data_IF_557597112103
#
_entry.id   IF_557597112103
#
_cell.length_a   1.000
_cell.length_b   1.000
_cell.length_c   1.000
_cell.angle_alpha   90.00
_cell.angle_beta   90.00
_cell.angle_gamma   90.00
#
_symmetry.space_group_name_H-M   'P 1'
#
loop_
_entity.id
_entity.type
_entity.pdbx_description
1 polymer ?
#
# COMPACT_ATOMS: atom_id res chain seq x y z
N UNK A 1 -19.24 -75.01 41.73
CA UNK A 1 -18.21 -76.21 41.12
C UNK A 1 -16.92 -75.98 40.40
N UNK A 2 -16.31 -76.19 40.47
CA UNK A 2 -14.19 -76.27 40.55
C UNK A 2 -13.89 -75.88 39.16
N UNK A 3 -12.81 -75.02 38.72
CA UNK A 3 -12.69 -74.63 37.49
C UNK A 3 -10.96 -73.99 37.69
N UNK A 4 -10.01 -74.93 37.73
CA UNK A 4 -8.92 -74.80 38.03
C UNK A 4 -7.89 -74.30 36.63
N UNK A 5 -6.94 -73.28 36.94
CA UNK A 5 -5.75 -73.15 35.86
C UNK A 5 -5.56 -72.97 34.36
N UNK A 6 -5.18 -72.51 33.37
CA UNK A 6 -4.14 -72.38 32.32
C UNK A 6 -3.68 -70.73 32.38
N UNK A 7 -2.41 -70.50 32.84
CA UNK A 7 -1.02 -70.89 32.37
C UNK A 7 -0.81 -69.84 31.00
N UNK A 8 0.12 -68.79 31.27
CA UNK A 8 1.40 -68.09 30.15
C UNK A 8 0.50 -67.96 28.90
N UNK A 9 1.02 -67.05 28.52
CA UNK A 9 2.24 -66.62 27.73
C UNK A 9 2.30 -64.70 27.64
N UNK A 10 3.36 -64.08 28.31
CA UNK A 10 3.63 -62.83 27.63
C UNK A 10 3.88 -62.64 26.01
N UNK A 11 3.10 -61.67 25.63
CA UNK A 11 4.11 -60.53 24.24
C UNK A 11 3.54 -59.66 24.09
N UNK A 12 4.63 -58.83 24.88
CA UNK A 12 4.84 -57.06 24.35
C UNK A 12 4.90 -57.23 23.30
N UNK A 13 4.04 -56.37 22.24
CA UNK A 13 4.16 -55.72 20.94
C UNK A 13 4.39 -54.62 21.08
N UNK A 14 4.63 -53.35 21.52
CA UNK A 14 5.33 -52.18 21.21
C UNK A 14 4.91 -52.19 19.78
N UNK A 15 3.58 -51.63 18.50
CA UNK A 15 3.53 -51.45 17.45
C UNK A 15 3.84 -49.67 18.00
N UNK A 16 5.25 -49.01 17.92
CA UNK A 16 5.62 -47.71 17.11
C UNK A 16 5.13 -46.98 16.13
N UNK A 17 3.96 -46.53 15.95
CA UNK A 17 3.28 -46.22 14.80
C UNK A 17 4.05 -45.01 14.12
N UNK A 18 4.66 -45.12 12.79
CA UNK A 18 5.59 -43.85 12.41
C UNK A 18 4.53 -42.70 11.52
N UNK A 19 4.73 -41.63 12.80
CA UNK A 19 3.87 -40.59 12.56
C UNK A 19 4.40 -40.01 10.91
N UNK A 20 3.56 -40.21 9.89
CA UNK A 20 3.81 -39.96 8.69
C UNK A 20 2.94 -38.16 8.52
N UNK A 21 3.84 -37.79 8.88
CA UNK A 21 3.76 -35.85 8.81
C UNK A 21 3.84 -36.10 7.32
N UNK A 22 2.43 -35.33 6.75
CA UNK A 22 2.00 -35.16 5.69
C UNK A 22 2.49 -34.03 5.30
N UNK A 23 3.83 -33.74 5.06
CA UNK A 23 4.40 -32.19 4.56
C UNK A 23 3.86 -31.95 2.69
N UNK A 24 2.41 -31.50 3.13
CA UNK A 24 2.44 -31.64 1.40
C UNK A 24 1.16 -29.94 1.23
N UNK A 25 0.78 -29.07 2.64
CA UNK A 25 0.26 -28.41 2.55
C UNK A 25 0.64 -26.72 2.97
N UNK A 26 2.32 -26.86 3.04
CA UNK A 26 2.57 -25.48 3.07
C UNK A 26 3.22 -24.57 1.64
N UNK A 27 3.00 -25.30 0.19
CA UNK A 27 3.33 -24.74 -0.53
C UNK A 27 2.37 -23.91 -1.54
N UNK A 28 1.06 -24.29 -1.25
CA UNK A 28 -0.19 -23.53 -2.28
C UNK A 28 -0.67 -22.34 -1.26
N UNK A 29 -0.71 -22.42 -0.06
CA UNK A 29 -1.23 -21.38 0.93
C UNK A 29 0.00 -20.42 0.77
N UNK A 30 0.94 -20.33 0.72
CA UNK A 30 2.24 -19.22 0.69
C UNK A 30 1.98 -18.55 -0.70
N UNK A 31 1.63 -19.22 -2.03
CA UNK A 31 1.54 -18.81 -3.75
C UNK A 31 -0.07 -17.65 -3.30
N UNK A 32 -0.83 -18.31 -2.63
CA UNK A 32 -2.14 -17.67 -2.44
C UNK A 32 -1.54 -16.41 -1.60
N UNK A 33 -1.23 -16.12 -0.70
CA UNK A 33 -0.67 -15.02 0.06
C UNK A 33 -0.29 -14.03 -0.83
N UNK A 34 0.82 -14.53 -1.71
CA UNK A 34 1.74 -13.33 -2.32
C UNK A 34 0.74 -12.96 -2.91
N UNK A 35 -0.07 -13.56 -3.78
CA UNK A 35 -0.73 -13.06 -5.12
C UNK A 35 -2.27 -12.36 -4.38
N UNK A 36 -2.10 -12.35 -2.80
CA UNK A 36 -3.75 -11.43 -2.48
C UNK A 36 -2.24 -9.93 -1.76
N UNK A 37 -1.64 -9.80 -2.03
CA UNK A 37 -0.67 -8.45 -1.80
C UNK A 37 -0.46 -8.07 -2.53
N UNK A 38 -0.61 -8.80 -3.77
CA UNK A 38 0.44 -8.30 -5.05
C UNK A 38 -1.71 -7.70 -5.32
N UNK A 39 -2.51 -7.91 -5.02
CA UNK A 39 -3.74 -7.47 -5.42
C UNK A 39 -3.96 -6.41 -4.52
N UNK A 40 -3.64 -6.36 -3.31
CA UNK A 40 -3.59 -4.97 -2.35
C UNK A 40 -2.77 -4.16 -2.76
N UNK A 41 -1.46 -4.29 -3.07
CA UNK A 41 -0.59 -2.74 -3.67
C UNK A 41 -0.97 -2.24 -4.76
N UNK A 42 -1.76 -3.04 -5.73
CA UNK A 42 -2.23 -2.18 -6.66
C UNK A 42 -3.83 -1.69 -6.73
N UNK A 43 -4.43 -1.99 -5.49
CA UNK A 43 -5.31 -1.28 -5.32
C UNK A 43 -4.88 -0.14 -4.37
N UNK A 44 -3.92 0.01 -3.37
CA UNK A 44 -3.05 0.97 -2.61
C UNK A 44 -2.83 2.10 -4.46
N UNK A 45 -2.27 1.64 -4.75
CA UNK A 45 -1.43 2.22 -6.24
C UNK A 45 -2.28 2.93 -7.03
N UNK A 46 -3.63 2.05 -7.06
CA UNK A 46 -4.79 2.92 -7.91
C UNK A 46 -5.64 3.94 -6.62
N UNK A 47 -5.59 3.94 -5.31
CA UNK A 47 -6.01 4.91 -3.95
C UNK A 47 -4.94 5.93 -4.60
N UNK A 48 -3.22 6.35 -4.13
CA UNK A 48 -2.18 7.09 -4.44
C UNK A 48 -2.57 7.87 -5.43
N UNK A 49 -2.96 7.26 -6.90
CA UNK A 49 -3.24 8.04 -8.43
C UNK A 49 -4.12 8.95 -7.93
N UNK A 50 -5.15 8.02 -7.27
CA UNK A 50 -6.39 9.63 -7.51
C UNK A 50 -6.37 10.70 -6.34
N UNK A 51 -5.66 10.27 -5.56
CA UNK A 51 -5.29 11.80 -4.44
C UNK A 51 -4.66 12.38 -5.27
N UNK A 52 -3.26 11.83 -5.53
CA UNK A 52 -2.55 13.03 -6.59
C UNK A 52 -3.24 13.73 -7.60
N UNK A 53 -4.11 13.07 -8.01
CA UNK A 53 -5.22 13.70 -9.18
C UNK A 53 -6.16 14.46 -8.58
N UNK A 54 -6.65 14.22 -7.11
CA UNK A 54 -7.09 15.15 -6.00
C UNK A 54 -6.21 16.70 -5.94
N UNK A 55 -5.44 16.05 -5.09
CA UNK A 55 -4.31 17.31 -4.95
C UNK A 55 -3.78 18.52 -6.50
N UNK A 56 -3.87 17.60 -7.53
CA UNK A 56 -3.50 18.33 -8.53
C UNK A 56 -4.23 19.29 -8.85
N UNK A 57 -6.05 19.00 -8.78
CA UNK A 57 -6.77 19.95 -8.75
C UNK A 57 -7.15 20.82 -7.95
N UNK A 58 -7.45 20.65 -6.90
CA UNK A 58 -6.98 21.31 -5.46
C UNK A 58 -6.10 22.48 -5.95
N UNK A 59 -5.10 22.47 -6.22
CA UNK A 59 -3.42 23.00 -6.17
C UNK A 59 -4.03 23.77 -7.47
N UNK A 60 -4.54 23.86 -8.57
CA UNK A 60 -4.83 23.92 -9.42
C UNK A 60 -6.36 25.51 -9.40
N UNK A 61 -7.19 24.81 -8.36
CA UNK A 61 -8.14 25.70 -7.85
C UNK A 61 -7.65 27.13 -7.23
N UNK A 62 -6.56 26.52 -6.58
CA UNK A 62 -5.82 27.67 -5.61
C UNK A 62 -5.08 28.83 -6.44
N UNK A 63 -4.39 28.31 -7.60
CA UNK A 63 -3.43 28.62 -7.97
C UNK A 63 -4.80 30.22 -9.51
N UNK A 64 -6.00 29.49 -9.38
CA UNK A 64 -6.75 30.74 -10.09
C UNK A 64 -7.10 31.86 -8.81
N UNK A 65 -7.93 30.95 -7.40
CA UNK A 65 -8.22 32.03 -6.34
C UNK A 65 -7.08 33.10 -6.03
N UNK A 66 -5.86 32.60 -5.63
CA UNK A 66 -4.48 33.40 -5.60
C UNK A 66 -4.25 34.18 -7.09
N UNK A 67 -4.68 34.40 -8.61
CA UNK A 67 -4.77 35.18 -9.54
C UNK A 67 -6.29 36.13 -9.43
N UNK A 68 -7.20 35.64 -8.27
CA UNK A 68 -8.40 36.61 -8.04
C UNK A 68 -8.01 37.82 -6.99
N UNK A 69 -7.81 36.91 -6.16
CA UNK A 69 -7.22 37.62 -5.00
C UNK A 69 -5.86 39.19 -5.13
N UNK A 70 -4.84 38.44 -6.15
CA UNK A 70 -4.53 39.63 -7.04
C UNK A 70 -4.91 40.67 -7.90
N UNK A 71 -6.17 40.71 -8.52
CA UNK A 71 -6.83 41.19 -8.99
C UNK A 71 -7.47 42.32 -8.16
N UNK A 72 -8.14 41.61 -7.01
CA UNK A 72 -9.18 42.26 -6.01
C UNK A 72 -8.02 43.29 -5.19
N UNK A 73 -6.88 42.81 -4.72
CA UNK A 73 -5.19 43.68 -4.10
C UNK A 73 -5.11 45.02 -5.10
N UNK A 74 -5.60 44.72 -6.49
CA UNK A 74 -5.18 45.77 -7.24
C UNK A 74 -5.97 46.73 -7.34
N UNK A 75 -6.95 46.27 -7.60
CA UNK A 75 -8.18 47.47 -7.27
C UNK A 75 -8.40 48.06 -6.12
N UNK A 76 -8.33 47.64 -5.01
CA UNK A 76 -8.81 48.38 -3.89
C UNK A 76 -7.33 49.43 -3.76
N UNK A 77 -6.27 48.92 -4.20
CA UNK A 77 -5.18 49.88 -3.88
C UNK A 77 -5.35 51.06 -5.19
N UNK A 78 -5.98 51.00 -6.16
CA UNK A 78 -6.66 51.69 -7.34
C UNK A 78 -7.83 52.79 -6.82
N UNK A 79 -8.55 52.17 -5.96
CA UNK A 79 -9.73 52.45 -4.98
C UNK A 79 -9.76 53.31 -3.93
N UNK A 80 -8.02 53.16 -3.36
CA UNK A 80 -7.75 53.76 -2.26
C UNK A 80 -7.86 53.39 -0.90
N UNK A 81 -8.56 52.12 -1.19
CA UNK A 81 -8.61 51.25 0.46
C UNK A 81 -7.54 50.30 0.91
N UNK A 82 -6.26 51.45 0.99
CA UNK A 82 -5.01 50.84 1.46
C UNK A 82 -4.97 49.40 2.77
N UNK A 83 -6.29 49.85 3.41
CA UNK A 83 -5.92 48.83 4.79
C UNK A 83 -6.51 47.54 4.34
N UNK A 84 -7.35 46.86 3.51
CA UNK A 84 -8.14 46.05 3.29
C UNK A 84 -6.96 45.23 1.99
N UNK A 85 -6.51 46.39 1.08
CA UNK A 85 -5.56 45.49 0.10
C UNK A 85 -4.06 45.30 1.23
N UNK A 86 -4.05 45.71 2.15
CA UNK A 86 -3.06 45.26 3.04
C UNK A 86 -2.44 44.00 3.72
N UNK A 87 -4.51 43.83 4.40
CA UNK A 87 -4.76 42.85 4.86
C UNK A 87 -4.75 41.27 3.65
N UNK A 88 -5.53 41.73 2.66
CA UNK A 88 -5.87 40.63 1.90
C UNK A 88 -4.15 40.19 1.15
N UNK A 89 -3.12 41.05 1.33
CA UNK A 89 -1.67 41.00 0.86
C UNK A 89 -0.87 39.81 1.91
N UNK A 90 -1.64 39.92 3.07
CA UNK A 90 -0.88 39.32 3.93
C UNK A 90 -1.97 37.75 3.91
N UNK A 91 -2.76 38.08 3.70
CA UNK A 91 -3.78 36.35 3.35
C UNK A 91 -3.38 35.58 2.53
N UNK A 92 -2.72 36.52 1.01
CA UNK A 92 -2.28 35.77 -0.30
C UNK A 92 -0.51 35.46 -0.05
N UNK A 93 -0.06 35.74 1.20
CA UNK A 93 1.28 35.34 1.92
C UNK A 93 0.95 33.83 2.29
N UNK A 94 0.31 34.15 3.24
CA UNK A 94 -0.31 32.51 3.66
C UNK A 94 -0.60 31.24 2.66
N UNK A 95 -1.92 31.92 1.89
CA UNK A 95 -2.16 30.69 0.59
C UNK A 95 -0.79 30.79 -0.14
N UNK A 96 0.04 31.30 -0.46
CA UNK A 96 1.48 31.19 -1.27
C UNK A 96 2.08 30.17 -0.59
N UNK A 97 2.06 29.88 0.55
CA UNK A 97 3.08 28.84 1.29
C UNK A 97 2.38 27.73 1.74
N UNK A 98 0.77 27.41 2.02
CA UNK A 98 0.10 26.47 1.67
C UNK A 98 0.34 25.83 0.34
N UNK A 99 0.11 26.79 -0.73
CA UNK A 99 -0.33 26.00 -2.19
C UNK A 99 1.31 26.07 -2.13
N UNK A 100 2.56 26.24 -1.39
CA UNK A 100 3.87 25.45 -1.77
C UNK A 100 4.17 24.34 -1.20
N UNK A 101 3.28 24.44 0.09
CA UNK A 101 3.60 23.24 0.73
C UNK A 101 2.70 21.70 -0.09
N UNK A 102 1.63 22.40 -0.18
CA UNK A 102 1.15 20.93 -1.17
C UNK A 102 1.84 20.37 -2.40
N UNK A 103 1.97 21.74 -3.09
CA UNK A 103 2.88 21.00 -4.24
C UNK A 103 4.43 20.42 -3.76
N UNK A 104 4.68 20.20 -2.38
CA UNK A 104 5.43 19.41 -1.82
C UNK A 104 5.52 18.12 -1.73
N UNK A 105 4.38 18.26 -1.25
CA UNK A 105 3.51 16.67 -0.65
C UNK A 105 3.22 16.21 -2.03
N UNK A 106 2.63 16.49 -2.50
CA UNK A 106 2.05 16.30 -3.95
C UNK A 106 3.29 15.63 -4.64
N UNK A 107 4.52 16.08 -4.35
CA UNK A 107 5.80 15.83 -5.01
C UNK A 107 6.05 14.31 -4.35
N UNK A 108 6.00 14.45 -2.97
CA UNK A 108 6.26 12.87 -2.00
C UNK A 108 5.69 12.29 -2.45
N UNK A 109 4.30 12.16 -2.60
CA UNK A 109 3.39 11.10 -3.02
C UNK A 109 3.55 10.53 -4.47
N UNK A 110 3.57 11.41 -5.49
CA UNK A 110 4.30 10.64 -6.65
C UNK A 110 5.53 10.36 -6.35
N UNK A 111 6.48 10.72 -5.92
CA UNK A 111 7.78 9.95 -5.56
C UNK A 111 7.48 8.24 -5.06
N UNK A 112 6.51 8.52 -4.16
CA UNK A 112 6.18 6.72 -3.39
C UNK A 112 5.53 6.15 -4.15
N UNK A 113 4.28 6.40 -4.85
CA UNK A 113 3.93 5.91 -6.00
C UNK A 113 4.88 5.22 -6.59
N UNK A 114 5.84 6.04 -7.39
CA UNK A 114 6.90 5.29 -7.88
C UNK A 114 7.85 4.29 -7.32
N UNK A 115 8.32 4.23 -6.55
CA UNK A 115 8.68 3.40 -5.23
C UNK A 115 7.84 2.10 -5.32
N UNK A 116 6.32 2.16 -4.91
CA UNK A 116 5.50 0.93 -4.49
C UNK A 116 5.31 0.13 -5.91
N UNK A 117 5.51 0.94 -6.84
CA UNK A 117 5.28 0.67 -8.69
C UNK A 117 6.60 0.07 -8.69
N UNK A 118 7.67 0.13 -8.53
CA UNK A 118 8.74 -0.21 -8.82
C UNK A 118 9.05 -1.84 -7.89
N UNK A 119 8.84 -1.74 -6.77
CA UNK A 119 8.71 -2.88 -5.84
C UNK A 119 7.32 -3.81 -6.35
N UNK A 120 5.98 -3.64 -6.62
CA UNK A 120 5.06 -4.50 -7.23
C UNK A 120 6.03 -5.14 -7.86
N UNK A 121 6.70 -3.98 -9.59
CA UNK A 121 7.51 -5.34 -10.59
C UNK A 121 8.41 -6.25 -9.79
N UNK A 122 8.83 -5.73 -8.89
CA UNK A 122 10.16 -6.74 -8.53
C UNK A 122 9.44 -7.94 -8.10
N UNK A 123 8.17 -8.02 -6.98
CA UNK A 123 7.21 -9.09 -6.46
C UNK A 123 6.97 -9.75 -7.50
N UNK A 124 6.36 -8.95 -8.62
CA UNK A 124 5.83 -10.01 -9.77
C UNK A 124 6.63 -11.08 -10.39
N UNK A 125 8.12 -10.48 -10.34
CA UNK A 125 9.54 -10.94 -11.00
C UNK A 125 9.70 -11.97 -10.08
N UNK A 126 9.55 -12.15 -8.89
CA UNK A 126 10.05 -12.44 -8.25
C UNK A 126 8.87 -14.22 -8.03
N UNK A 127 7.91 -14.16 -7.99
CA UNK A 127 6.67 -14.45 -8.38
C UNK A 127 6.57 -15.34 -9.42
N UNK A 128 7.55 -14.88 -10.52
CA UNK A 128 7.15 -15.79 -11.39
C UNK A 128 9.06 -16.58 -11.58
N UNK A 129 10.03 -16.18 -11.22
CA UNK A 129 11.33 -17.18 -11.10
C UNK A 129 10.56 -18.53 -10.24
N UNK A 130 10.22 -18.10 -9.07
CA UNK A 130 9.45 -19.14 -7.95
C UNK A 130 8.74 -20.13 -8.50
N UNK A 131 7.90 -19.95 -9.54
CA UNK A 131 6.70 -20.68 -10.39
C UNK A 131 7.40 -21.28 -11.54
N UNK A 132 8.46 -21.12 -11.95
CA UNK A 132 9.54 -21.42 -12.79
C UNK A 132 10.40 -22.61 -12.64
N UNK A 133 11.10 -22.08 -11.64
CA UNK A 133 11.65 -23.10 -10.43
C UNK A 133 10.61 -24.13 -10.07
N UNK A 134 9.88 -24.30 -9.17
CA UNK A 134 8.98 -25.50 -9.06
C UNK A 134 8.30 -26.36 -10.01
N UNK A 135 8.00 -25.56 -11.30
CA UNK A 135 7.74 -26.55 -12.41
C UNK A 135 9.22 -27.22 -12.71
N UNK A 136 10.76 -26.70 -12.56
CA UNK A 136 11.43 -27.38 -13.01
C UNK A 136 11.67 -28.85 -12.06
N UNK A 137 11.65 -28.26 -11.12
CA UNK A 137 11.74 -29.29 -9.83
C UNK A 137 10.38 -30.28 -9.44
N UNK A 138 9.77 -30.47 -10.46
CA UNK A 138 8.57 -31.21 -10.74
C UNK A 138 8.69 -32.33 -11.96
N UNK A 139 9.52 -32.05 -12.57
CA UNK A 139 9.89 -32.75 -14.27
C UNK A 139 11.31 -33.86 -13.91
#
# INVERSE_FOLDING_TARGET
MRGRFALLTAVALALSLPAVVSAQDAGDSAGKKDRKEVRHDRRELRGDRRDIRHDSKDIHQDRKDLRQDRQDIRQDVKEGDLKDARKDRSDLRSDRRDLRQDRRDRRHDVRDTRSDRRDLRQDRKDQHQDQQEKKDSTK
#
